data_IF_708789017254
#
_entry.id   IF_708789017254
#
_cell.length_a   1.000
_cell.length_b   1.000
_cell.length_c   1.000
_cell.angle_alpha   90.00
_cell.angle_beta   90.00
_cell.angle_gamma   90.00
#
_symmetry.space_group_name_H-M   'P 1'
#
loop_
_entity.id
_entity.type
_entity.pdbx_description
1 polymer ?
#
# COMPACT_ATOMS: atom_id res chain seq x y z
N UNK A 1 23.87 30.54 5.95
CA UNK A 1 23.00 29.40 6.47
C UNK A 1 21.94 29.47 6.08
N UNK A 2 20.90 29.34 5.13
CA UNK A 2 19.72 29.62 4.66
C UNK A 2 18.86 29.14 6.18
N UNK A 3 17.93 29.98 6.27
CA UNK A 3 17.18 29.44 7.97
C UNK A 3 15.76 28.66 7.22
N UNK A 4 15.77 27.33 7.81
CA UNK A 4 14.61 26.83 7.07
C UNK A 4 13.01 27.70 7.27
N UNK A 5 12.18 27.50 6.63
CA UNK A 5 10.81 28.25 6.69
C UNK A 5 10.27 27.80 8.04
N UNK A 6 9.38 28.52 8.42
CA UNK A 6 8.57 28.38 9.82
C UNK A 6 7.22 28.22 9.57
N UNK A 7 6.29 26.77 9.35
CA UNK A 7 5.07 26.68 8.54
C UNK A 7 4.17 25.98 9.63
N UNK A 8 3.53 26.99 9.67
CA UNK A 8 2.25 27.10 10.56
C UNK A 8 0.84 26.74 10.14
N UNK A 9 0.14 26.08 10.95
CA UNK A 9 -1.30 25.93 10.37
C UNK A 9 -2.18 26.09 11.48
N UNK A 10 -3.59 26.82 11.33
CA UNK A 10 -4.19 27.40 11.89
C UNK A 10 -3.65 28.15 13.03
N UNK A 11 -2.27 28.84 13.45
CA UNK A 11 -1.90 29.09 14.73
C UNK A 11 -0.96 28.41 15.27
N UNK A 12 -0.98 27.23 14.79
CA UNK A 12 -0.34 25.68 15.26
C UNK A 12 1.26 25.44 14.66
N UNK A 13 2.25 25.69 15.34
CA UNK A 13 3.56 25.61 14.33
C UNK A 13 3.81 23.85 13.73
N UNK A 14 4.04 23.76 12.82
CA UNK A 14 3.92 22.44 12.39
C UNK A 14 5.18 21.56 12.27
N UNK A 15 5.50 20.49 13.32
CA UNK A 15 6.63 20.20 13.42
C UNK A 15 7.12 18.92 12.26
N UNK A 16 8.27 19.39 11.41
CA UNK A 16 9.35 18.75 10.87
C UNK A 16 9.30 16.94 11.40
N UNK A 17 9.06 16.37 10.51
CA UNK A 17 9.56 14.51 11.37
C UNK A 17 9.91 14.64 10.21
N UNK A 18 11.04 13.31 10.27
CA UNK A 18 11.74 12.67 9.07
C UNK A 18 10.80 11.64 8.43
N UNK A 19 9.55 10.91 9.45
CA UNK A 19 8.49 10.18 8.52
C UNK A 19 7.40 10.00 8.95
N UNK A 20 6.19 10.03 8.26
CA UNK A 20 4.89 10.33 8.94
C UNK A 20 3.81 9.36 8.42
N UNK A 21 2.43 9.13 8.58
CA UNK A 21 1.57 7.84 8.32
C UNK A 21 0.48 8.63 8.23
N UNK A 22 0.05 8.85 7.02
CA UNK A 22 -1.14 9.28 6.58
C UNK A 22 -2.08 8.14 5.87
N UNK A 23 -3.45 8.32 6.27
CA UNK A 23 -4.35 6.88 5.24
C UNK A 23 -3.65 5.45 4.97
N UNK A 24 -2.98 5.74 5.85
CA UNK A 24 -2.22 3.61 6.25
C UNK A 24 -1.12 4.08 5.04
N UNK A 25 -0.60 4.72 4.69
CA UNK A 25 0.69 5.30 3.77
C UNK A 25 1.57 5.37 4.76
N UNK A 26 3.05 5.14 4.16
CA UNK A 26 3.93 5.77 5.05
C UNK A 26 5.03 6.66 4.19
N UNK A 27 5.11 7.55 4.66
CA UNK A 27 6.00 8.86 3.80
C UNK A 27 7.35 9.44 4.53
N UNK A 28 8.37 9.25 3.74
CA UNK A 28 9.08 9.71 4.61
C UNK A 28 9.93 10.99 3.98
N UNK A 29 10.38 11.37 4.98
CA UNK A 29 11.06 12.90 4.20
C UNK A 29 12.02 13.14 2.89
N UNK A 30 12.72 11.66 2.68
CA UNK A 30 12.77 11.74 1.44
C UNK A 30 12.05 11.25 0.44
N UNK A 31 10.61 11.06 0.38
CA UNK A 31 9.54 10.71 -0.18
C UNK A 31 9.98 9.26 -0.73
N UNK A 32 11.01 8.18 0.31
CA UNK A 32 11.04 7.04 -0.33
C UNK A 32 10.03 6.11 -0.01
N UNK A 33 9.64 5.51 -0.47
CA UNK A 33 8.43 4.77 -0.64
C UNK A 33 8.92 2.77 0.17
N UNK A 34 10.40 3.07 0.00
CA UNK A 34 10.20 1.32 0.33
C UNK A 34 10.36 0.88 1.62
N UNK A 35 10.29 1.39 2.11
CA UNK A 35 9.56 1.26 4.16
C UNK A 35 8.00 0.97 3.89
N UNK A 36 7.22 1.92 3.34
CA UNK A 36 5.93 1.39 2.89
C UNK A 36 5.95 0.34 2.00
N UNK A 37 6.50 -0.02 1.04
CA UNK A 37 6.26 -1.17 0.43
C UNK A 37 6.49 -2.30 0.85
N UNK A 38 7.59 -2.70 2.00
CA UNK A 38 8.04 -3.13 2.57
C UNK A 38 7.23 -3.47 4.16
N UNK A 39 6.57 -2.74 4.47
CA UNK A 39 5.39 -3.05 5.57
C UNK A 39 4.29 -3.37 4.83
N UNK A 40 4.23 -3.18 3.67
CA UNK A 40 2.78 -3.76 3.10
C UNK A 40 2.86 -4.58 2.39
N UNK A 41 4.18 -5.17 1.89
CA UNK A 41 4.48 -6.73 1.18
C UNK A 41 4.22 -7.83 2.57
N UNK A 42 5.16 -7.46 3.47
CA UNK A 42 4.90 -8.34 5.16
C UNK A 42 3.34 -8.96 5.47
N UNK A 43 2.46 -7.71 5.33
CA UNK A 43 0.99 -7.40 5.65
C UNK A 43 0.35 -8.25 4.42
N UNK A 44 0.73 -8.23 3.22
CA UNK A 44 0.13 -8.89 2.70
C UNK A 44 0.60 -10.44 2.26
N UNK A 45 1.69 -11.30 2.18
CA UNK A 45 2.38 -12.28 2.86
C UNK A 45 1.24 -13.05 3.65
N UNK A 46 1.47 -12.23 4.98
CA UNK A 46 0.03 -13.05 6.17
C UNK A 46 -0.26 -13.05 6.00
N UNK A 47 -1.52 -12.64 5.09
CA UNK A 47 -3.14 -12.55 4.83
C UNK A 47 -2.96 -13.53 4.07
N UNK A 48 -2.02 -13.81 2.44
CA UNK A 48 -2.04 -14.69 1.79
C UNK A 48 -1.91 -16.03 2.56
N UNK A 49 -1.05 -16.54 3.79
CA UNK A 49 -1.19 -17.56 4.54
C UNK A 49 -1.43 -17.75 5.11
N UNK A 50 -2.77 -16.96 5.58
CA UNK A 50 -4.10 -17.05 6.29
C UNK A 50 -4.79 -17.50 5.51
N UNK A 51 -5.12 -17.48 4.56
CA UNK A 51 -5.92 -17.50 3.69
C UNK A 51 -5.61 -18.65 2.81
N UNK A 52 -4.56 -19.40 3.06
CA UNK A 52 -3.87 -20.94 2.75
C UNK A 52 -4.60 -21.55 3.78
N UNK A 53 -4.28 -21.39 4.97
CA UNK A 53 -4.74 -21.96 6.15
C UNK A 53 -6.34 -22.30 6.36
N UNK A 54 -7.02 -21.88 5.81
CA UNK A 54 -9.01 -21.69 5.64
C UNK A 54 -9.03 -22.35 4.59
N UNK A 55 -8.30 -23.00 3.79
CA UNK A 55 -8.48 -23.28 2.37
C UNK A 55 -8.11 -25.20 2.86
N UNK A 56 -8.29 -25.71 2.62
CA UNK A 56 -8.27 -27.20 2.42
C UNK A 56 -8.64 -27.72 1.02
N UNK A 57 -8.29 -28.83 0.60
CA UNK A 57 -8.82 -29.62 -0.83
C UNK A 57 -10.30 -29.79 -0.73
N UNK A 58 -10.45 -30.55 0.13
CA UNK A 58 -12.00 -30.90 0.45
C UNK A 58 -12.85 -30.56 1.63
N UNK A 59 -12.20 -29.30 2.26
CA UNK A 59 -12.77 -28.59 3.42
C UNK A 59 -12.59 -26.99 3.31
N UNK A 60 -13.25 -25.97 3.50
CA UNK A 60 -13.09 -24.77 4.24
C UNK A 60 -13.72 -23.97 3.29
N UNK A 61 -13.01 -22.72 2.57
CA UNK A 61 -13.77 -21.85 1.52
C UNK A 61 -13.54 -22.26 0.30
N UNK A 62 -14.60 -22.38 -0.87
CA UNK A 62 -14.76 -22.58 -2.24
C UNK A 62 -13.50 -21.33 -2.73
N UNK A 63 -13.27 -22.32 -4.41
CA UNK A 63 -12.22 -21.40 -5.08
C UNK A 63 -12.82 -19.76 -5.08
N UNK A 64 -14.18 -19.90 -5.57
CA UNK A 64 -14.56 -18.40 -5.69
C UNK A 64 -14.42 -17.19 -4.54
N UNK A 65 -15.09 -17.97 -3.68
CA UNK A 65 -14.80 -17.04 -2.24
C UNK A 65 -13.13 -16.40 -1.76
N UNK A 66 -12.43 -17.92 -2.25
CA UNK A 66 -11.10 -17.28 -2.09
C UNK A 66 -10.40 -16.19 -2.98
N UNK A 67 -10.86 -16.59 -4.06
CA UNK A 67 -10.33 -15.53 -5.36
C UNK A 67 -11.25 -14.06 -5.12
N UNK A 68 -12.07 -13.76 -4.65
CA UNK A 68 -12.68 -13.03 -4.00
C UNK A 68 -11.90 -12.60 -2.76
N UNK A 69 -11.91 -13.07 -1.98
CA UNK A 69 -10.75 -12.58 -0.39
C UNK A 69 -9.37 -12.09 -1.21
N UNK A 70 -8.93 -12.43 -1.91
CA UNK A 70 -7.58 -12.32 -2.21
C UNK A 70 -7.60 -10.67 -3.20
N UNK A 71 -8.74 -10.98 -4.20
CA UNK A 71 -8.74 -9.53 -4.71
C UNK A 71 -9.28 -8.05 -4.04
N UNK A 72 -9.85 -8.53 -2.97
CA UNK A 72 -10.47 -7.69 -2.01
C UNK A 72 -9.39 -6.99 -1.07
N UNK A 73 -8.98 -8.18 -0.34
CA UNK A 73 -7.80 -7.80 0.39
C UNK A 73 -6.46 -7.71 0.39
N UNK A 74 -5.74 -8.50 -0.27
CA UNK A 74 -4.44 -8.31 -0.52
C UNK A 74 -4.12 -7.47 -1.94
N UNK A 75 -4.94 -7.64 -3.16
CA UNK A 75 -4.58 -7.29 -4.24
C UNK A 75 -4.98 -5.22 -3.19
N UNK A 76 -5.83 -5.23 -2.41
CA UNK A 76 -6.18 -3.91 -2.42
C UNK A 76 -4.65 -3.31 -0.83
N UNK A 77 -4.46 -4.32 -0.74
CA UNK A 77 -3.08 -4.27 0.29
C UNK A 77 -2.05 -3.27 -0.80
N UNK A 78 -2.10 -3.88 -1.96
CA UNK A 78 -0.87 -3.88 -2.23
C UNK A 78 -1.20 -2.57 -3.55
N UNK A 79 -1.98 -1.97 -3.94
CA UNK A 79 -2.76 -1.06 -4.62
C UNK A 79 -3.09 0.02 -4.16
N UNK A 80 -3.65 0.20 -2.69
CA UNK A 80 -4.03 1.01 -2.24
C UNK A 80 -2.83 2.32 -1.94
N UNK A 81 -3.21 3.10 -2.61
CA UNK A 81 -1.98 4.40 -2.66
C UNK A 81 -0.98 4.29 -4.01
N UNK A 82 -1.07 3.43 -4.93
CA UNK A 82 -0.40 2.72 -6.00
C UNK A 82 -0.61 4.38 -6.87
N UNK A 83 -1.37 4.96 -7.23
CA UNK A 83 -1.31 6.21 -7.57
C UNK A 83 -0.73 7.36 -7.27
N UNK A 84 -0.24 7.08 -5.69
CA UNK A 84 0.87 8.34 -5.07
C UNK A 84 2.39 8.11 -5.08
N UNK A 85 2.93 6.59 -5.04
CA UNK A 85 4.23 6.11 -5.37
C UNK A 85 4.57 5.99 -7.04
N UNK A 86 3.81 5.48 -8.04
CA UNK A 86 3.77 4.99 -9.29
C UNK A 86 4.56 6.49 -10.12
N UNK A 87 6.17 6.90 -10.04
CA UNK A 87 6.49 7.51 -11.26
C UNK A 87 6.57 7.27 -12.68
N UNK A 88 5.62 7.70 -13.16
CA UNK A 88 5.21 7.48 -14.55
C UNK A 88 6.27 8.14 -15.47
N UNK A 89 6.93 6.94 -16.58
CA UNK A 89 7.73 7.24 -17.75
C UNK A 89 6.57 7.03 -19.01
N UNK A 90 5.62 7.38 -19.19
CA UNK A 90 4.57 7.07 -20.50
C UNK A 90 3.52 6.78 -20.32
N UNK A 91 2.58 7.45 -21.53
CA UNK A 91 1.13 7.75 -21.47
C UNK A 91 0.69 6.46 -22.55
N UNK A 92 0.66 5.20 -22.23
CA UNK A 92 0.44 3.50 -22.93
C UNK A 92 0.44 3.14 -21.67
N UNK A 93 -1.18 2.14 -21.71
CA UNK A 93 -1.90 1.02 -21.25
C UNK A 93 -1.57 0.91 -20.33
N UNK A 94 -1.80 0.99 -18.85
CA UNK A 94 -2.48 0.03 -18.00
C UNK A 94 -3.72 -0.18 -18.12
N UNK A 95 -3.82 -1.34 -19.22
CA UNK A 95 -4.82 -2.24 -19.65
C UNK A 95 -5.06 -2.86 -17.81
N UNK A 96 -5.81 -2.74 -16.99
CA UNK A 96 -5.89 -4.21 -16.61
C UNK A 96 -6.05 -5.45 -17.00
N UNK A 97 -4.78 -6.17 -16.10
CA UNK A 97 -4.07 -7.41 -16.58
C UNK A 97 -5.67 -8.21 -16.18
N UNK A 98 -6.15 -8.55 -17.08
CA UNK A 98 -7.40 -9.58 -17.18
C UNK A 98 -6.57 -10.93 -17.57
N UNK A 99 -6.01 -12.06 -16.74
CA UNK A 99 -5.68 -12.92 -16.78
C UNK A 99 -6.51 -13.91 -16.93
N UNK A 100 -7.31 -14.21 -18.14
CA UNK A 100 -8.19 -14.94 -18.79
C UNK A 100 -7.29 -15.95 -18.85
#
# INVERSE_FOLDING_TARGET
MVRSPKITWDGYKINRVKSFKYLGIHVDDRLNWLEHINKQGKKAIKSQQNLKKIAGGNWGISQIHRWTLYKTVIERMLTLGSSAWHLNPNPVSIQPVRIL
#
